data_IF_565215272551
#
_entry.id   IF_565215272551
#
_cell.length_a   1.000
_cell.length_b   1.000
_cell.length_c   1.000
_cell.angle_alpha   90.00
_cell.angle_beta   90.00
_cell.angle_gamma   90.00
#
_symmetry.space_group_name_H-M   'P 1'
#
loop_
_entity.id
_entity.type
_entity.pdbx_description
1 polymer ?
#
# COMPACT_ATOMS: atom_id res chain seq x y z
N UNK A 1 5.55 18.95 -29.02
CA UNK A 1 4.95 17.51 -28.09
C UNK A 1 3.33 17.80 -28.68
N UNK A 2 2.96 16.80 -29.25
CA UNK A 2 2.19 16.52 -29.95
C UNK A 2 1.03 16.54 -29.11
N UNK A 3 0.04 17.41 -29.59
CA UNK A 3 -1.73 18.06 -28.47
C UNK A 3 -2.06 15.75 -28.02
N UNK A 4 -2.04 15.31 -28.89
CA UNK A 4 -2.24 14.07 -28.71
C UNK A 4 -1.60 13.15 -27.44
N UNK A 5 -0.05 13.28 -28.09
CA UNK A 5 0.71 12.80 -26.85
C UNK A 5 0.58 13.23 -25.08
N UNK A 6 0.27 14.53 -25.27
CA UNK A 6 -0.21 15.14 -23.70
C UNK A 6 -1.79 14.73 -23.41
N UNK A 7 -2.64 14.48 -24.24
CA UNK A 7 -3.59 13.57 -23.47
C UNK A 7 -3.76 12.35 -23.46
N UNK A 8 -2.43 11.47 -23.79
CA UNK A 8 -2.58 9.82 -23.97
C UNK A 8 -1.24 9.62 -22.78
N UNK A 9 -0.83 10.84 -21.88
CA UNK A 9 0.55 11.18 -20.53
C UNK A 9 -0.85 11.69 -19.63
N UNK A 10 -1.40 12.05 -19.84
CA UNK A 10 -2.45 12.44 -18.62
C UNK A 10 -2.95 11.27 -18.01
N UNK A 11 -2.67 11.46 -16.08
CA UNK A 11 -2.92 10.49 -15.14
C UNK A 11 -3.97 9.82 -15.05
N UNK A 12 -5.18 10.80 -15.98
CA UNK A 12 -6.21 10.17 -16.02
C UNK A 12 -6.55 8.75 -16.97
N UNK A 13 -5.72 9.51 -18.20
CA UNK A 13 -6.00 8.42 -19.36
C UNK A 13 -4.65 7.33 -18.95
N UNK A 14 -3.77 7.76 -18.71
CA UNK A 14 -2.76 6.16 -17.63
C UNK A 14 -3.71 5.82 -17.17
N UNK A 15 -4.18 5.99 -16.21
CA UNK A 15 -5.41 4.92 -14.96
C UNK A 15 -6.50 3.98 -16.44
N UNK A 16 -6.75 4.92 -16.78
CA UNK A 16 -7.91 4.29 -17.59
C UNK A 16 -7.40 3.22 -19.05
N UNK A 17 -6.46 3.49 -19.14
CA UNK A 17 -5.89 2.49 -20.15
C UNK A 17 -5.32 1.19 -19.26
N UNK A 18 -4.64 1.42 -18.33
CA UNK A 18 -3.94 0.35 -17.36
C UNK A 18 -4.83 -0.38 -16.58
N UNK A 19 -6.06 0.14 -16.05
CA UNK A 19 -7.08 -0.42 -15.60
C UNK A 19 -8.21 -1.37 -16.56
N UNK A 20 -8.56 -0.91 -17.58
CA UNK A 20 -8.54 -1.52 -19.06
C UNK A 20 -7.88 -2.57 -19.35
N UNK A 21 -6.90 -2.38 -19.16
CA UNK A 21 -6.01 -3.67 -19.99
C UNK A 21 -5.54 -4.65 -18.88
N UNK A 22 -5.59 -4.31 -17.48
CA UNK A 22 -5.45 -5.26 -16.30
C UNK A 22 -6.70 -6.18 -16.29
N UNK A 23 -7.80 -5.39 -16.40
CA UNK A 23 -8.99 -5.95 -16.33
C UNK A 23 -9.24 -6.90 -17.27
N UNK A 24 -9.23 -6.73 -18.84
CA UNK A 24 -9.24 -7.24 -19.62
C UNK A 24 -8.08 -8.86 -19.62
N UNK A 25 -7.08 -8.58 -18.90
CA UNK A 25 -6.23 -9.79 -18.77
C UNK A 25 -7.10 -10.43 -17.27
N UNK A 26 -8.04 -10.01 -16.13
CA UNK A 26 -8.48 -10.47 -15.47
C UNK A 26 -9.58 -11.57 -16.38
N UNK A 27 -10.39 -11.14 -17.15
CA UNK A 27 -11.43 -11.39 -18.30
C UNK A 27 -11.01 -12.66 -18.63
N UNK A 28 -9.61 -12.81 -19.61
CA UNK A 28 -9.27 -13.26 -20.19
C UNK A 28 -8.69 -14.51 -19.23
N UNK A 29 -8.15 -14.72 -18.53
CA UNK A 29 -8.07 -15.60 -17.13
C UNK A 29 -8.67 -16.03 -17.46
N UNK A 30 -9.91 -15.62 -16.51
CA UNK A 30 -11.39 -16.11 -16.63
C UNK A 30 -11.75 -17.68 -17.52
N UNK A 31 -11.54 -16.88 -18.50
CA UNK A 31 -11.82 -18.13 -19.95
C UNK A 31 -11.15 -19.13 -19.84
N UNK A 32 -9.63 -18.47 -19.37
CA UNK A 32 -8.71 -19.73 -19.54
C UNK A 32 -9.02 -21.14 -18.62
N UNK A 33 -9.56 -20.58 -17.30
CA UNK A 33 -9.82 -21.49 -16.51
C UNK A 33 -10.40 -22.97 -16.37
N UNK A 34 -9.52 -23.33 -16.35
CA UNK A 34 -9.76 -25.22 -16.17
C UNK A 34 -10.81 -25.05 -15.18
N UNK A 35 -12.28 -25.89 -15.60
CA UNK A 35 -13.34 -26.27 -14.73
C UNK A 35 -13.16 -27.64 -14.17
N UNK A 36 -12.20 -27.73 -13.06
CA UNK A 36 -12.32 -28.05 -12.56
C UNK A 36 -13.32 -28.55 -11.37
N UNK A 37 -13.65 -30.25 -11.26
CA UNK A 37 -14.85 -31.05 -10.57
C UNK A 37 -14.89 -29.92 -9.00
N UNK A 38 -16.19 -30.27 -9.08
CA UNK A 38 -15.95 -29.74 -7.34
C UNK A 38 -16.24 -30.79 -6.39
N UNK A 39 -15.23 -30.46 -5.19
CA UNK A 39 -15.43 -31.55 -4.63
C UNK A 39 -15.16 -30.76 -2.88
N UNK A 40 -15.58 -31.65 -1.98
CA UNK A 40 -15.12 -31.89 -0.60
C UNK A 40 -14.31 -31.25 -0.28
N UNK A 41 -13.79 -30.18 0.25
CA UNK A 41 -12.87 -29.58 0.64
C UNK A 41 -12.19 -28.41 -0.34
N UNK A 42 -12.80 -28.44 -1.74
CA UNK A 42 -12.15 -27.23 -2.39
C UNK A 42 -11.77 -26.28 -1.84
N UNK A 43 -12.96 -25.33 -0.84
CA UNK A 43 -12.71 -24.06 -0.76
C UNK A 43 -12.06 -24.30 0.87
N UNK A 44 -12.08 -25.17 1.84
CA UNK A 44 -11.20 -25.37 3.02
C UNK A 44 -9.96 -24.63 3.24
N UNK A 45 -9.84 -24.05 4.42
CA UNK A 45 -8.67 -23.45 4.62
C UNK A 45 -7.52 -24.77 4.31
N UNK A 46 -6.13 -24.29 3.95
CA UNK A 46 -5.04 -25.20 3.77
C UNK A 46 -4.30 -25.18 5.31
N UNK A 47 -4.52 -26.28 5.36
CA UNK A 47 -4.01 -26.80 7.34
C UNK A 47 -3.31 -28.11 6.97
N UNK A 48 -2.74 -28.31 5.88
CA UNK A 48 -1.51 -29.51 6.09
C UNK A 48 -2.79 -31.05 5.95
N UNK A 49 -4.35 -30.56 5.75
CA UNK A 49 -5.09 -31.65 5.39
C UNK A 49 -5.68 -32.02 6.80
N UNK A 50 -5.91 -31.17 7.79
CA UNK A 50 -6.33 -31.12 9.20
C UNK A 50 -7.93 -30.42 8.79
N UNK A 51 -9.00 -30.71 9.23
CA UNK A 51 -10.15 -30.36 9.84
C UNK A 51 -10.27 -29.32 10.29
N UNK A 52 -9.55 -28.09 10.71
CA UNK A 52 -9.34 -26.47 11.02
C UNK A 52 -11.00 -25.74 10.67
N UNK A 53 -11.10 -25.71 11.97
CA UNK A 53 -12.08 -24.86 11.52
C UNK A 53 -11.97 -23.48 11.04
N UNK A 54 -12.34 -22.92 10.04
CA UNK A 54 -11.87 -21.55 9.33
C UNK A 54 -12.06 -20.30 9.89
N UNK A 55 -11.14 -20.13 11.35
CA UNK A 55 -10.94 -19.04 12.03
C UNK A 55 -9.86 -18.34 11.36
N UNK A 56 -10.20 -16.97 11.45
CA UNK A 56 -9.70 -15.68 11.06
C UNK A 56 -8.38 -15.62 12.38
N UNK A 57 -7.78 -16.33 12.23
CA UNK A 57 -6.37 -16.06 13.33
C UNK A 57 -5.78 -14.91 13.75
N UNK A 58 -6.69 -14.05 14.42
CA UNK A 58 -5.55 -12.24 14.68
C UNK A 58 -4.09 -12.11 15.11
N UNK A 59 -3.31 -12.81 14.38
CA UNK A 59 -1.64 -12.88 14.50
C UNK A 59 -1.40 -11.67 15.05
N UNK A 60 -0.43 -11.36 16.08
CA UNK A 60 -0.23 -10.45 16.90
C UNK A 60 0.44 -9.29 15.60
N UNK A 61 -0.24 -8.31 15.60
CA UNK A 61 0.43 -7.41 14.06
C UNK A 61 1.03 -6.50 14.68
N UNK A 62 1.68 -6.32 15.82
CA UNK A 62 2.08 -5.07 16.83
C UNK A 62 3.28 -4.46 15.83
N UNK A 63 4.35 -5.52 15.36
CA UNK A 63 5.70 -4.81 14.67
C UNK A 63 5.27 -4.58 13.09
N UNK A 64 4.20 -4.85 12.84
CA UNK A 64 3.20 -4.28 11.62
C UNK A 64 2.52 -3.31 11.36
N UNK A 65 1.97 -3.26 12.49
CA UNK A 65 1.05 -1.74 12.87
C UNK A 65 1.92 -0.63 13.29
N UNK A 66 3.11 -0.89 13.65
CA UNK A 66 4.34 0.55 13.75
C UNK A 66 5.48 0.90 12.59
N UNK A 67 5.31 -0.25 12.10
CA UNK A 67 5.80 0.25 10.57
C UNK A 67 5.16 0.52 9.77
N UNK A 68 3.50 0.72 9.44
CA UNK A 68 2.40 1.33 8.97
C UNK A 68 2.08 2.42 9.13
N UNK A 69 2.09 2.65 10.88
CA UNK A 69 2.48 4.57 11.08
C UNK A 69 3.38 4.63 10.86
N UNK A 70 4.73 4.45 10.70
CA UNK A 70 5.91 5.33 10.54
C UNK A 70 6.16 5.57 9.16
N UNK A 71 5.58 4.41 8.26
CA UNK A 71 5.48 4.30 6.75
C UNK A 71 4.50 5.14 6.24
N UNK A 72 3.48 5.96 7.09
CA UNK A 72 2.35 6.77 6.88
C UNK A 72 2.93 8.31 6.86
N UNK A 73 3.37 8.22 8.26
CA UNK A 73 4.08 9.71 8.59
C UNK A 73 5.34 10.31 7.77
N UNK A 74 6.08 9.37 7.42
CA UNK A 74 6.81 9.22 6.07
C UNK A 74 6.62 9.91 5.05
N UNK A 75 5.71 9.17 4.59
CA UNK A 75 4.96 9.45 3.33
C UNK A 75 4.41 10.42 3.04
N UNK A 76 3.49 10.91 4.18
CA UNK A 76 3.23 12.07 4.13
C UNK A 76 4.02 13.74 4.24
N UNK A 77 4.89 13.06 5.17
CA UNK A 77 6.04 14.11 5.05
C UNK A 77 7.24 14.55 4.02
N UNK A 78 7.43 13.28 2.72
CA UNK A 78 8.06 13.18 1.57
C UNK A 78 6.84 13.93 0.69
N UNK A 79 5.64 13.97 0.60
CA UNK A 79 4.34 14.45 -0.21
C UNK A 79 4.48 16.14 0.25
N UNK A 80 4.55 16.58 1.88
CA UNK A 80 4.62 17.71 1.82
C UNK A 80 5.97 18.25 1.36
N UNK A 81 7.23 17.89 1.75
CA UNK A 81 7.94 18.24 0.97
C UNK A 81 8.30 18.34 -0.43
N UNK A 82 7.94 17.72 -1.22
CA UNK A 82 8.41 17.60 -2.22
C UNK A 82 7.42 18.76 -3.09
N UNK A 83 6.24 19.19 -2.64
CA UNK A 83 5.58 19.82 -2.91
C UNK A 83 5.78 21.34 -2.26
N UNK A 84 6.75 21.82 -1.53
CA UNK A 84 6.84 23.20 -0.71
C UNK A 84 7.28 23.85 -2.18
N UNK A 85 7.43 25.30 -2.28
CA UNK A 85 7.74 26.29 -3.43
C UNK A 85 9.35 26.55 -2.65
N UNK A 86 10.02 27.14 -3.72
CA UNK A 86 11.18 27.34 -3.80
C UNK A 86 10.83 29.07 -2.75
N UNK A 87 12.33 29.24 -2.00
CA UNK A 87 12.59 30.30 -1.49
C UNK A 87 12.50 30.31 0.22
N UNK A 88 12.30 31.24 0.99
CA UNK A 88 12.49 31.08 2.34
C UNK A 88 11.68 30.34 2.95
N UNK A 89 10.92 29.77 2.19
CA UNK A 89 9.61 28.62 2.82
C UNK A 89 10.66 27.38 3.52
N UNK A 90 11.72 26.92 2.91
CA UNK A 90 12.50 26.37 3.02
C UNK A 90 12.75 25.92 3.91
N UNK A 91 13.06 27.07 5.23
CA UNK A 91 13.62 26.98 6.40
C UNK A 91 12.22 26.24 7.28
N UNK A 92 11.06 26.56 6.82
CA UNK A 92 10.19 26.24 7.20
C UNK A 92 9.73 24.11 7.16
N UNK A 93 10.32 24.14 6.05
CA UNK A 93 10.12 22.49 5.47
C UNK A 93 11.49 22.27 6.43
N UNK A 94 12.80 22.66 6.95
CA UNK A 94 13.67 22.34 7.80
C UNK A 94 13.41 21.82 8.97
N UNK A 95 12.25 22.96 9.63
CA UNK A 95 12.00 22.79 10.79
C UNK A 95 11.03 21.61 11.01
N UNK A 96 9.98 21.40 10.10
CA UNK A 96 9.15 20.52 9.80
C UNK A 96 9.66 18.99 9.82
N UNK A 97 10.87 18.81 9.38
CA UNK A 97 11.89 17.61 9.27
C UNK A 97 12.22 17.46 10.68
N UNK A 98 12.40 18.46 11.05
CA UNK A 98 13.06 17.78 12.80
C UNK A 98 12.16 17.54 13.64
N UNK A 99 10.46 18.34 13.74
CA UNK A 99 9.21 17.74 14.13
C UNK A 99 8.64 16.62 13.92
N UNK A 100 9.21 15.94 12.55
CA UNK A 100 8.74 14.64 12.12
C UNK A 100 10.07 13.77 12.71
N UNK A 101 11.11 14.11 12.18
CA UNK A 101 12.04 13.32 13.08
C UNK A 101 12.55 12.86 14.69
N UNK A 102 11.92 13.92 15.77
CA UNK A 102 11.47 13.93 16.68
C UNK A 102 10.11 13.02 17.50
N UNK A 103 9.44 13.04 16.60
CA UNK A 103 7.99 12.40 16.87
C UNK A 103 8.00 10.64 16.00
N UNK A 104 8.78 10.72 15.06
CA UNK A 104 9.45 9.48 14.87
C UNK A 104 10.35 8.67 16.04
N UNK A 105 10.88 9.43 16.42
CA UNK A 105 11.90 8.71 17.51
C UNK A 105 10.78 8.98 18.87
N UNK A 106 10.55 9.50 18.99
CA UNK A 106 9.40 9.12 20.12
C UNK A 106 8.71 8.24 20.29
N UNK A 107 8.32 7.80 18.66
CA UNK A 107 7.15 6.69 18.41
C UNK A 107 8.34 5.20 18.58
N UNK A 108 9.37 4.87 18.00
CA UNK A 108 10.14 4.02 18.16
C UNK A 108 10.46 3.73 19.58
N UNK A 109 11.14 4.69 20.61
CA UNK A 109 11.17 4.85 21.99
C UNK A 109 10.19 4.29 22.89
N UNK A 110 8.86 4.58 22.51
CA UNK A 110 7.98 4.32 23.34
C UNK A 110 7.22 2.70 22.66
N UNK A 111 7.93 2.30 21.53
CA UNK A 111 7.85 0.66 21.61
C UNK A 111 9.15 0.10 22.07
N UNK A 112 9.99 0.44 22.62
CA UNK A 112 11.18 -0.19 23.35
C UNK A 112 10.62 -0.56 24.30
N UNK A 113 9.80 0.46 25.01
CA UNK A 113 9.63 0.25 26.79
C UNK A 113 8.14 -0.31 27.08
N UNK A 114 7.49 -0.96 26.15
CA UNK A 114 6.39 -1.82 26.16
C UNK A 114 7.00 -2.94 26.06
N UNK A 115 8.00 -3.84 25.96
CA UNK A 115 8.24 -4.89 26.07
C UNK A 115 9.07 -4.54 26.92
#
# INVERSE_FOLDING_TARGET
MNTILKYLLSPIAGFIIFLTFFYGIYLLAGLVKAKGRDFKGKLKAYACGEDINSIKIQVGYEFFFLFAIFFTIMHVTVLVIATLPSGPIIYFGIFYLVMIFVSVLALLLRERESK
#
